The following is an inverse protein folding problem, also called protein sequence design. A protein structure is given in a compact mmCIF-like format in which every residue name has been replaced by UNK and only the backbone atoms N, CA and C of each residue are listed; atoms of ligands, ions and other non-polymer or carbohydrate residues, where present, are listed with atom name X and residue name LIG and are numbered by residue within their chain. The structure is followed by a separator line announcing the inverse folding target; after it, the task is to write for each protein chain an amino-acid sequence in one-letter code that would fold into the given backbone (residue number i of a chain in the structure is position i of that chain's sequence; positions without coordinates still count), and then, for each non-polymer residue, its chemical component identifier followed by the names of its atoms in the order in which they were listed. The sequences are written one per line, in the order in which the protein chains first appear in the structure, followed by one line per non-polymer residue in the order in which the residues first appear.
data_IF_314634842165
#
_entry.id   IF_314634842165
#
_cell.length_a   1.000
_cell.length_b   1.000
_cell.length_c   1.000
_cell.angle_alpha   90.00
_cell.angle_beta   90.00
_cell.angle_gamma   90.00
#
_symmetry.space_group_name_H-M   'P 1'
#
loop_
_entity.id
_entity.type
_entity.pdbx_description
1 polymer ?
#
# COMPACT_ATOMS: atom_id res chain seq x y z
N UNK A 1 10.15 -0.39 -11.85
CA UNK A 1 10.39 -0.75 -10.24
C UNK A 1 9.07 -1.24 -9.63
N UNK A 2 9.40 -2.78 -9.22
CA UNK A 2 8.62 -3.97 -8.21
C UNK A 2 8.26 -3.21 -7.02
N UNK A 3 6.78 -2.83 -6.48
CA UNK A 3 6.75 -2.62 -5.06
C UNK A 3 5.95 -3.83 -4.66
N UNK A 4 6.78 -4.21 -3.74
CA UNK A 4 5.92 -5.98 -3.23
C UNK A 4 4.49 -5.72 -2.24
N UNK A 5 4.19 -4.61 -2.24
CA UNK A 5 3.58 -3.96 -0.89
C UNK A 5 2.17 -4.48 -1.32
N UNK A 6 1.43 -4.30 -0.46
CA UNK A 6 -0.38 -4.30 -0.39
C UNK A 6 -0.76 -3.23 -0.59
N UNK A 7 -1.88 -3.09 -1.51
CA UNK A 7 -2.99 -2.10 -1.49
C UNK A 7 -4.10 -2.40 -1.25
N UNK A 8 -5.01 -2.20 -0.65
CA UNK A 8 -6.41 -2.60 -0.35
C UNK A 8 -7.44 -1.96 -0.65
N UNK A 9 -8.41 -1.40 -1.86
CA UNK A 9 -8.95 -0.62 -2.55
C UNK A 9 -10.62 -1.23 -1.99
N UNK A 10 -11.48 -0.09 -0.69
CA UNK A 10 -12.68 -0.63 -1.14
C UNK A 10 -13.46 0.68 -1.19
N UNK A 11 -14.85 0.29 -2.07
CA UNK A 11 -15.53 2.09 -2.18
C UNK A 11 -16.08 2.12 -0.47
N UNK A 12 -15.94 3.21 -0.35
CA UNK A 12 -16.84 4.26 0.81
C UNK A 12 -17.77 5.14 0.42
N UNK A 13 -18.98 4.13 0.53
CA UNK A 13 -19.95 4.80 0.46
C UNK A 13 -20.59 5.86 0.78
N UNK A 14 -20.12 6.58 2.16
CA UNK A 14 -20.64 7.41 2.78
C UNK A 14 -19.50 8.70 2.20
N UNK A 15 -18.30 8.13 2.02
CA UNK A 15 -17.13 10.08 0.94
C UNK A 15 -17.36 9.41 -0.68
N UNK A 16 -18.07 8.70 -0.83
CA UNK A 16 -18.42 8.47 -2.22
C UNK A 16 -17.33 8.05 -3.19
N UNK A 17 -15.93 7.65 -2.21
CA UNK A 17 -14.76 7.29 -3.15
C UNK A 17 -14.62 6.37 -2.70
N UNK A 18 -12.93 5.67 -3.73
CA UNK A 18 -12.79 4.19 -3.19
C UNK A 18 -11.65 4.89 -2.29
N UNK A 19 -11.31 4.04 -0.83
CA UNK A 19 -10.23 4.27 0.29
C UNK A 19 -9.31 2.81 -0.44
N UNK A 20 -8.18 3.64 -0.07
CA UNK A 20 -6.71 2.40 -0.03
C UNK A 20 -6.31 2.45 1.42
N UNK A 21 -6.36 1.08 1.89
CA UNK A 21 -5.38 1.02 2.73
C UNK A 21 -4.04 0.47 2.75
N UNK A 22 -3.10 0.61 3.05
CA UNK A 22 -1.68 0.27 3.23
C UNK A 22 -1.27 -0.90 4.41
N UNK A 23 -1.66 -2.01 4.77
CA UNK A 23 -1.64 -2.75 6.03
C UNK A 23 -0.10 -2.71 6.28
N UNK A 24 0.92 -3.17 5.34
CA UNK A 24 2.24 -2.58 5.82
C UNK A 24 2.77 -2.11 6.32
N UNK A 25 2.50 -0.46 6.18
CA UNK A 25 2.46 0.42 7.14
C UNK A 25 1.55 0.97 7.89
N UNK A 26 1.10 0.24 8.39
CA UNK A 26 0.30 0.35 9.58
C UNK A 26 -0.78 1.42 9.69
N UNK A 27 -1.57 0.58 8.24
CA UNK A 27 -2.68 1.34 7.86
C UNK A 27 -2.86 2.13 7.63
N UNK A 28 -1.64 3.10 6.78
CA UNK A 28 -2.11 4.54 6.27
C UNK A 28 -3.16 4.51 5.05
N UNK A 29 -3.53 5.57 4.85
CA UNK A 29 -4.50 5.76 3.71
C UNK A 29 -4.73 6.65 2.88
N UNK A 30 -5.18 6.43 1.86
CA UNK A 30 -5.31 7.54 1.03
C UNK A 30 -6.89 7.14 0.21
N UNK A 31 -7.02 7.37 -1.14
CA UNK A 31 -8.48 7.68 -1.82
C UNK A 31 -8.20 7.92 -3.41
N UNK A 32 -9.39 7.91 -3.83
CA UNK A 32 -9.05 8.09 -5.50
C UNK A 32 -10.67 8.26 -5.83
N UNK A 33 -11.19 8.76 -6.57
CA UNK A 33 -12.76 8.96 -7.36
C UNK A 33 -12.78 7.97 -8.22
N UNK A 34 -11.88 7.19 -8.89
CA UNK A 34 -11.40 5.66 -9.90
C UNK A 34 -11.11 4.63 -9.14
N UNK A 35 -11.25 3.26 -9.41
CA UNK A 35 -10.31 2.36 -9.15
C UNK A 35 -8.72 3.07 -9.27
N UNK A 36 -8.81 3.65 -10.88
CA UNK A 36 -7.67 3.79 -11.78
C UNK A 36 -6.75 5.07 -11.16
N UNK A 37 -7.42 5.74 -10.21
CA UNK A 37 -7.13 6.82 -9.30
C UNK A 37 -6.71 6.50 -7.68
N UNK A 38 -7.74 5.64 -7.60
CA UNK A 38 -7.32 5.13 -6.10
C UNK A 38 -6.19 4.37 -5.97
N UNK A 39 -5.64 3.65 -7.46
CA UNK A 39 -4.03 2.95 -7.31
C UNK A 39 -3.24 3.43 -7.42
N UNK A 40 -3.33 4.13 -8.58
CA UNK A 40 -2.42 5.45 -8.56
C UNK A 40 -1.91 6.26 -7.01
N UNK A 41 -2.56 6.69 -6.52
CA UNK A 41 -2.62 7.60 -5.31
C UNK A 41 -2.26 6.42 -4.60
N UNK A 42 -2.62 5.35 -4.42
CA UNK A 42 -1.77 4.53 -3.28
C UNK A 42 0.17 4.15 -3.26
N UNK A 43 -0.10 3.96 -4.92
CA UNK A 43 1.40 3.99 -5.51
C UNK A 43 2.08 4.89 -5.02
N UNK A 44 1.56 6.00 -5.24
CA UNK A 44 2.79 7.36 -5.20
C UNK A 44 2.63 7.26 -3.03
N UNK A 45 1.88 7.41 -3.09
CA UNK A 45 2.02 7.07 -0.98
C UNK A 45 3.13 6.15 -0.79
N UNK A 46 2.88 5.07 -0.84
CA UNK A 46 4.08 3.45 -1.00
C UNK A 46 5.31 3.99 -1.29
N UNK A 47 5.48 4.74 -2.55
CA UNK A 47 7.04 5.08 -3.14
C UNK A 47 7.76 6.38 -2.41
N UNK A 48 6.39 7.32 -1.51
CA UNK A 48 6.81 8.11 -0.60
C UNK A 48 7.29 7.75 0.32
N UNK A 49 6.35 6.53 0.83
CA UNK A 49 6.70 6.16 2.26
C UNK A 49 8.05 5.12 2.37
N UNK A 50 8.56 4.69 1.23
CA UNK A 50 9.86 3.87 0.93
C UNK A 50 10.88 4.56 1.08
N UNK A 51 10.63 5.55 0.32
CA UNK A 51 11.80 6.61 0.20
C UNK A 51 12.16 7.36 1.41
N UNK A 52 11.08 7.69 2.42
CA UNK A 52 11.39 7.75 3.21
C UNK A 52 12.18 7.48 4.42
N UNK A 53 11.80 5.99 4.45
CA UNK A 53 12.38 5.27 5.04
C UNK A 53 13.57 4.83 5.07
N UNK A 54 14.14 4.71 3.89
CA UNK A 54 15.10 5.21 3.03
C UNK A 54 16.29 5.94 3.66
N UNK A 55 15.80 7.07 3.71
CA UNK A 55 16.22 8.35 3.79
C UNK A 55 17.26 8.47 5.59
N UNK A 56 15.74 8.15 6.22
CA UNK A 56 16.05 7.64 7.48
C UNK A 56 16.47 6.88 8.15
N UNK A 57 16.72 5.88 7.38
CA UNK A 57 17.77 4.88 7.71
C UNK A 57 16.93 3.41 8.80
N UNK A 58 15.15 4.08 8.44
CA UNK A 58 14.40 3.01 8.82
C UNK A 58 14.01 1.66 8.25
N UNK A 59 13.91 0.91 9.01
CA UNK A 59 13.85 -0.42 8.54
C UNK A 59 12.74 -0.62 7.71
N UNK A 60 12.47 -1.85 5.97
CA UNK A 60 10.77 -1.10 5.87
C UNK A 60 10.36 -2.74 6.29
N UNK A 61 8.84 -2.87 6.44
CA UNK A 61 8.15 -3.43 6.79
C UNK A 61 8.23 -4.90 5.91
N UNK A 62 7.90 -6.07 6.36
CA UNK A 62 8.10 -7.00 5.63
C UNK A 62 6.59 -7.30 4.83
N UNK A 63 6.40 -7.40 3.16
CA UNK A 63 5.69 -7.36 2.55
C UNK A 63 5.00 -8.84 2.81
N UNK A 64 3.70 -8.21 2.40
CA UNK A 64 2.42 -9.59 3.17
C UNK A 64 2.14 -10.27 1.58
N UNK A 65 2.83 -10.95 1.26
CA UNK A 65 2.95 -11.66 -0.25
C UNK A 65 1.89 -13.05 -0.67
N UNK A 66 1.60 -13.47 -1.32
CA UNK A 66 0.98 -14.42 -1.20
C UNK A 66 1.59 -15.55 -2.17
N UNK A 67 1.75 -16.86 -1.98
CA UNK A 67 2.84 -17.77 -2.54
C UNK A 67 4.29 -17.72 -1.96
N UNK A 68 4.00 -17.11 -0.94
CA UNK A 68 5.93 -17.48 -0.49
C UNK A 68 6.09 -18.85 -0.15
N UNK A 69 6.84 -19.37 -0.42
CA UNK A 69 7.49 -20.53 -0.22
C UNK A 69 7.35 -20.67 1.23
N UNK A 70 6.65 -21.10 1.85
CA UNK A 70 6.54 -21.36 3.23
C UNK A 70 6.91 -22.14 3.53
N UNK A 71 7.40 -21.97 2.84
CA UNK A 71 7.97 -22.73 4.15
C UNK A 71 7.97 -22.80 4.32
N UNK A 72 7.54 -23.39 4.46
CA UNK A 72 7.31 -23.54 4.65
C UNK A 72 7.47 -24.65 5.36
N UNK A 73 7.25 -23.97 5.49
CA UNK A 73 7.05 -25.08 5.91
C UNK A 73 7.22 -24.66 6.37
#
# INVERSE_FOLDING_TARGET
MTIPYSMVIQWSDEDQVYVVTLPEFGGCRTHGVTYEDAAKNGREVLELLIESAQDEGQALPEPAKLGSPVSAG
#
